data_IF_451747965308
#
_entry.id   IF_451747965308
#
_cell.length_a   1.000
_cell.length_b   1.000
_cell.length_c   1.000
_cell.angle_alpha   90.00
_cell.angle_beta   90.00
_cell.angle_gamma   90.00
#
_symmetry.space_group_name_H-M   'P 1'
#
loop_
_entity.id
_entity.type
_entity.pdbx_description
1 polymer ?
#
# COMPACT_ATOMS: atom_id res chain seq x y z
N UNK A 1 -18.68 15.44 4.10
CA UNK A 1 -18.21 14.34 4.22
C UNK A 1 -18.85 14.20 5.94
N UNK A 2 -18.60 12.08 6.39
CA UNK A 2 -19.31 11.89 7.06
C UNK A 2 -18.02 11.33 7.85
N UNK A 3 -17.59 12.20 8.83
CA UNK A 3 -16.09 11.52 9.44
C UNK A 3 -16.73 10.62 10.73
N UNK A 4 -18.17 10.86 11.06
CA UNK A 4 -18.42 10.05 12.05
C UNK A 4 -20.04 9.26 11.65
N UNK A 5 -20.10 7.78 12.09
CA UNK A 5 -21.43 7.38 11.80
C UNK A 5 -21.90 7.78 13.33
N UNK A 6 -22.78 8.45 13.64
CA UNK A 6 -23.97 7.65 15.30
C UNK A 6 -24.41 6.86 14.44
N UNK A 7 -24.31 5.34 15.73
CA UNK A 7 -24.99 4.24 15.69
C UNK A 7 -25.23 4.00 17.19
N UNK A 8 -26.62 4.87 17.50
CA UNK A 8 -27.16 4.44 18.52
C UNK A 8 -25.94 5.44 19.54
N UNK A 9 -25.82 5.46 20.94
CA UNK A 9 -24.77 5.68 21.93
C UNK A 9 -23.37 5.92 21.16
N UNK A 10 -22.58 5.33 20.22
CA UNK A 10 -21.43 4.84 20.14
C UNK A 10 -21.24 6.36 18.64
N UNK A 11 -20.41 6.85 18.55
CA UNK A 11 -19.58 7.54 17.48
C UNK A 11 -18.20 6.57 17.04
N UNK A 12 -18.70 6.47 15.70
CA UNK A 12 -17.85 5.40 15.01
C UNK A 12 -17.27 6.30 13.75
N UNK A 13 -15.41 6.28 13.83
CA UNK A 13 -14.81 6.95 12.86
C UNK A 13 -14.71 5.94 11.73
N UNK A 14 -15.83 6.22 10.71
CA UNK A 14 -16.12 5.90 9.38
C UNK A 14 -14.70 5.84 8.45
N UNK A 15 -13.63 6.58 8.69
CA UNK A 15 -12.49 6.40 8.01
C UNK A 15 -11.47 5.38 8.82
N UNK A 16 -11.89 5.18 9.86
CA UNK A 16 -11.12 3.73 10.56
C UNK A 16 -11.41 2.38 10.24
N UNK A 17 -12.74 2.26 10.19
CA UNK A 17 -13.73 1.12 9.53
C UNK A 17 -13.04 1.18 8.19
N UNK A 18 -12.97 1.62 7.54
CA UNK A 18 -12.16 1.46 6.01
C UNK A 18 -11.26 1.17 6.00
N UNK A 19 -10.40 1.56 6.63
CA UNK A 19 -9.11 0.66 6.44
C UNK A 19 -9.17 -0.37 7.01
N UNK A 20 -9.80 -1.08 8.11
CA UNK A 20 -9.89 -2.42 9.02
C UNK A 20 -10.97 -3.26 7.80
N UNK A 21 -11.73 -2.42 7.52
CA UNK A 21 -12.47 -3.43 6.23
C UNK A 21 -11.45 -3.47 4.61
N UNK A 22 -10.40 -2.47 4.82
CA UNK A 22 -9.27 -2.51 3.63
C UNK A 22 -7.87 -3.61 4.25
N UNK A 23 -7.72 -3.86 5.22
CA UNK A 23 -6.52 -4.55 5.64
C UNK A 23 -7.66 -6.14 5.73
N UNK A 24 -8.68 -6.18 6.05
CA UNK A 24 -9.58 -7.74 5.96
C UNK A 24 -9.60 -8.38 4.52
N UNK A 25 -10.45 -7.73 4.03
CA UNK A 25 -10.08 -7.82 2.60
C UNK A 25 -9.15 -8.11 1.58
N UNK A 26 -8.20 -7.41 2.23
CA UNK A 26 -6.67 -7.45 1.48
C UNK A 26 -6.48 -8.88 2.03
N UNK A 27 -6.19 -9.17 3.11
CA UNK A 27 -5.87 -10.47 3.56
C UNK A 27 -6.25 -11.79 3.32
N UNK A 28 -7.75 -11.61 2.93
CA UNK A 28 -8.84 -12.59 2.13
C UNK A 28 -8.44 -13.12 0.80
N UNK A 29 -7.90 -11.37 0.29
CA UNK A 29 -7.34 -11.59 -1.16
C UNK A 29 -6.18 -12.17 -1.46
N UNK A 30 -5.19 -12.20 -0.52
CA UNK A 30 -3.53 -12.28 -0.59
C UNK A 30 -3.85 -14.07 -0.42
N UNK A 31 -4.71 -14.18 0.43
CA UNK A 31 -4.47 -15.77 0.92
C UNK A 31 -5.06 -16.75 -0.46
N UNK A 32 -6.30 -15.88 -1.18
CA UNK A 32 -6.97 -16.76 -2.35
C UNK A 32 -5.72 -16.75 -3.44
N UNK A 33 -5.01 -15.87 -3.72
CA UNK A 33 -4.03 -15.51 -4.54
C UNK A 33 -2.86 -16.14 -4.08
N UNK A 34 -2.37 -16.97 -2.73
CA UNK A 34 -0.84 -17.20 -2.26
C UNK A 34 -0.42 -18.80 -3.38
N UNK A 35 -1.64 -19.77 -3.20
CA UNK A 35 -1.02 -21.07 -3.72
C UNK A 35 -0.60 -20.40 -5.35
N UNK A 36 -1.03 -19.75 -6.16
CA UNK A 36 -0.26 -19.07 -7.18
C UNK A 36 1.34 -18.89 -7.49
N UNK A 37 1.86 -18.65 -6.40
CA UNK A 37 3.01 -18.54 -6.53
C UNK A 37 3.71 -19.37 -5.31
N UNK A 38 2.93 -20.71 -5.29
CA UNK A 38 3.80 -21.78 -4.51
C UNK A 38 4.17 -20.94 -3.13
N UNK A 39 3.02 -20.87 -2.23
CA UNK A 39 3.26 -20.00 -1.45
C UNK A 39 2.58 -20.70 -0.28
N UNK A 40 2.50 -20.99 1.12
CA UNK A 40 1.24 -21.13 1.44
C UNK A 40 0.94 -20.00 2.48
N UNK A 41 -1.03 -20.22 2.11
CA UNK A 41 -1.71 -18.75 2.66
C UNK A 41 -1.57 -18.68 3.84
N UNK A 42 -1.32 -19.93 5.26
CA UNK A 42 -1.18 -19.61 6.51
C UNK A 42 0.03 -18.57 6.76
N UNK A 43 1.32 -19.04 5.89
CA UNK A 43 2.47 -18.33 6.33
C UNK A 43 2.23 -16.83 5.51
N UNK A 44 1.98 -16.05 4.60
CA UNK A 44 1.26 -15.06 4.60
C UNK A 44 0.88 -14.33 5.38
N UNK A 45 -0.69 -15.20 5.72
CA UNK A 45 -1.16 -14.82 7.13
C UNK A 45 -0.60 -14.37 8.16
N UNK A 46 0.39 -15.14 8.44
CA UNK A 46 1.22 -14.75 10.05
C UNK A 46 2.39 -13.30 9.03
N UNK A 47 3.11 -13.74 8.33
CA UNK A 47 3.50 -12.58 7.36
C UNK A 47 2.94 -11.10 7.87
N UNK A 48 1.53 -11.33 7.16
CA UNK A 48 0.68 -9.71 7.74
C UNK A 48 0.46 -9.37 8.93
N UNK A 49 0.11 -10.65 9.78
CA UNK A 49 -0.29 -10.37 11.34
C UNK A 49 0.65 -9.89 11.80
N UNK A 50 2.01 -10.44 12.24
CA UNK A 50 3.17 -9.84 12.57
C UNK A 50 3.64 -8.56 12.10
N UNK A 51 3.21 -8.23 10.54
CA UNK A 51 3.77 -6.89 9.69
C UNK A 51 2.97 -5.79 11.05
N UNK A 52 1.62 -6.22 10.70
CA UNK A 52 0.76 -5.34 11.25
C UNK A 52 0.72 -4.99 12.72
N UNK A 53 0.92 -6.09 13.87
CA UNK A 53 1.08 -6.01 15.07
C UNK A 53 2.66 -5.31 15.33
N UNK A 54 3.28 -5.37 14.37
CA UNK A 54 4.48 -4.42 14.76
C UNK A 54 4.39 -3.28 14.43
N UNK A 55 3.59 -2.74 13.24
CA UNK A 55 3.36 -1.64 12.65
C UNK A 55 2.57 -0.83 14.06
N UNK A 56 1.55 -1.32 14.46
CA UNK A 56 0.77 -0.71 15.55
C UNK A 56 1.59 -0.21 16.81
N UNK A 57 2.46 -1.11 16.99
CA UNK A 57 3.45 -1.40 18.07
C UNK A 57 4.15 -0.14 17.33
N UNK A 58 5.06 -0.53 16.92
CA UNK A 58 6.10 0.60 16.12
C UNK A 58 5.77 2.25 15.64
N UNK A 59 4.24 2.13 15.45
CA UNK A 59 3.61 3.62 15.32
C UNK A 59 3.35 4.42 16.75
N UNK A 60 2.91 3.30 17.97
CA UNK A 60 2.69 3.60 19.13
C UNK A 60 4.08 4.76 19.70
N UNK A 61 5.06 3.48 19.85
CA UNK A 61 6.34 4.18 20.18
C UNK A 61 6.78 5.40 19.43
N UNK A 62 6.59 5.21 18.12
CA UNK A 62 7.03 6.55 17.22
C UNK A 62 6.45 7.95 18.02
N UNK A 63 5.13 7.65 17.90
CA UNK A 63 4.32 8.96 18.31
C UNK A 63 5.21 9.21 19.86
N UNK A 64 5.18 8.20 20.85
CA UNK A 64 5.29 8.57 22.23
C UNK A 64 7.20 9.19 22.47
N UNK A 65 7.88 8.13 21.54
CA UNK A 65 8.85 9.42 21.29
C UNK A 65 9.22 10.74 20.54
N UNK A 66 8.18 11.16 19.74
CA UNK A 66 8.03 12.18 19.43
C UNK A 66 7.57 13.54 20.36
N UNK A 67 6.83 13.07 21.34
CA UNK A 67 5.92 13.77 22.35
C UNK A 67 6.53 12.86 23.58
N UNK A 68 7.70 12.93 24.19
CA UNK A 68 8.05 12.47 25.32
C UNK A 68 8.16 13.18 26.54
N UNK A 69 7.89 14.50 26.17
CA UNK A 69 7.80 15.47 27.20
C UNK A 69 6.34 15.43 28.17
N UNK A 70 5.14 15.10 27.41
CA UNK A 70 4.12 14.51 27.90
C UNK A 70 4.16 13.32 28.54
N UNK A 71 4.56 12.42 28.09
CA UNK A 71 4.99 10.89 28.52
C UNK A 71 5.23 10.49 29.76
N UNK A 72 6.18 11.37 29.58
CA UNK A 72 7.14 11.52 31.29
C UNK A 72 6.24 11.99 32.39
N UNK A 73 5.61 12.72 32.42
CA UNK A 73 4.34 13.10 32.74
C UNK A 73 3.32 12.41 33.81
N UNK A 74 2.82 11.44 32.65
CA UNK A 74 2.14 10.36 32.76
C UNK A 74 2.34 9.10 32.00
N UNK A 75 3.39 8.51 32.11
CA UNK A 75 3.42 6.75 32.05
C UNK A 75 2.87 5.94 31.45
N UNK A 76 1.48 5.70 32.08
CA UNK A 76 0.03 5.32 31.99
C UNK A 76 -0.23 5.89 30.96
N UNK A 77 -0.75 6.91 30.30
CA UNK A 77 -1.08 7.15 28.74
C UNK A 77 -0.29 6.73 27.89
N UNK A 78 1.02 6.04 28.18
CA UNK A 78 1.52 5.30 26.70
C UNK A 78 1.22 4.13 26.51
N UNK A 79 0.01 3.82 27.25
CA UNK A 79 -0.69 2.23 26.97
C UNK A 79 -1.80 2.86 26.54
N UNK A 80 -2.57 3.67 26.41
CA UNK A 80 -3.68 4.53 26.29
C UNK A 80 -3.97 3.87 24.63
N UNK A 81 -5.00 3.25 24.06
CA UNK A 81 -5.45 2.99 22.89
C UNK A 81 -6.50 4.03 21.87
N UNK A 82 -5.75 5.14 22.31
CA UNK A 82 -6.09 6.07 20.96
C UNK A 82 -5.25 6.43 19.59
N UNK A 83 -6.46 5.81 19.03
CA UNK A 83 -5.53 5.45 17.42
C UNK A 83 -5.37 6.82 16.50
N UNK A 84 -5.93 7.87 17.32
CA UNK A 84 -5.08 9.60 16.67
C UNK A 84 -3.72 9.85 17.08
N UNK A 85 -3.44 8.97 18.42
CA UNK A 85 -2.23 9.28 18.65
C UNK A 85 -0.90 8.14 17.92
N UNK A 86 -1.05 7.70 17.28
CA UNK A 86 0.11 6.87 16.28
C UNK A 86 0.74 7.54 14.80
N UNK A 87 2.11 7.44 15.36
CA UNK A 87 3.11 7.97 14.27
C UNK A 87 3.27 6.81 13.12
N UNK A 88 2.35 7.33 11.91
CA UNK A 88 1.96 5.90 10.85
C UNK A 88 3.76 5.54 9.95
N UNK A 89 4.75 6.54 9.74
CA UNK A 89 5.57 6.43 9.32
C UNK A 89 6.30 5.51 9.90
N UNK A 90 6.65 5.68 11.53
CA UNK A 90 7.81 4.79 12.37
C UNK A 90 6.75 3.19 12.29
N UNK A 91 5.87 3.74 12.17
CA UNK A 91 4.85 1.96 12.15
C UNK A 91 4.94 1.15 11.05
N UNK A 92 4.92 2.08 9.73
CA UNK A 92 4.75 1.23 8.87
C UNK A 92 6.65 0.89 8.46
N UNK A 93 7.57 1.54 9.23
CA UNK A 93 8.94 1.23 9.00
C UNK A 93 9.19 -0.20 10.26
N UNK A 94 8.83 0.19 11.15
CA UNK A 94 9.12 -1.32 11.91
C UNK A 94 8.10 -2.30 11.54
N UNK A 95 7.09 -2.31 10.86
CA UNK A 95 6.29 -3.52 10.14
C UNK A 95 6.96 -4.09 9.02
N UNK A 96 7.50 -3.37 8.58
CA UNK A 96 8.06 -3.71 7.14
C UNK A 96 9.62 -4.34 7.72
N UNK A 97 10.18 -3.52 8.70
CA UNK A 97 11.27 -5.01 9.41
C UNK A 97 10.90 -6.41 9.61
N UNK A 98 9.60 -6.29 10.49
CA UNK A 98 9.22 -6.89 11.06
C UNK A 98 8.80 -8.37 10.20
N UNK A 99 8.11 -7.72 9.24
CA UNK A 99 7.71 -8.84 8.20
C UNK A 99 8.64 -9.22 7.33
N UNK A 100 9.90 -8.37 6.56
CA UNK A 100 11.16 -8.81 6.20
C UNK A 100 11.43 -9.89 7.13
N UNK A 101 11.84 -9.65 8.31
CA UNK A 101 12.90 -10.61 9.38
C UNK A 101 11.68 -12.62 9.62
N UNK A 102 10.66 -11.94 9.60
CA UNK A 102 9.56 -13.43 9.07
C UNK A 102 10.24 -13.87 8.31
N UNK A 103 9.76 -13.23 6.90
CA UNK A 103 9.67 -13.82 5.55
C UNK A 103 11.51 -14.31 5.29
N UNK A 104 12.92 -13.71 5.80
CA UNK A 104 13.63 -14.25 6.17
C UNK A 104 13.76 -15.74 6.45
N UNK A 105 13.35 -15.52 7.88
CA UNK A 105 13.48 -16.77 8.63
C UNK A 105 11.88 -18.33 8.10
N UNK A 106 11.64 -17.50 7.35
CA UNK A 106 10.40 -18.58 6.55
C UNK A 106 11.49 -18.88 5.07
N UNK A 107 12.89 -18.08 4.96
CA UNK A 107 12.96 -18.17 3.67
C UNK A 107 12.14 -18.00 2.31
N UNK A 108 11.13 -17.66 2.64
CA UNK A 108 10.12 -16.95 1.64
C UNK A 108 10.98 -16.41 0.48
N UNK A 109 10.80 -16.90 -0.57
CA UNK A 109 11.59 -16.15 -1.79
C UNK A 109 10.31 -14.70 -2.54
N UNK A 110 12.00 -13.84 -2.52
CA UNK A 110 11.65 -12.33 -2.60
C UNK A 110 10.49 -11.95 -3.75
N UNK A 111 10.93 -12.03 -4.72
CA UNK A 111 9.42 -11.82 -5.93
C UNK A 111 8.63 -12.89 -6.00
N UNK A 112 8.34 -13.97 -5.47
CA UNK A 112 7.12 -14.70 -5.47
C UNK A 112 5.95 -14.22 -4.81
N UNK A 113 6.91 -13.61 -3.18
CA UNK A 113 6.13 -13.50 -2.17
C UNK A 113 5.54 -11.75 -2.31
N UNK A 114 6.59 -11.17 -3.13
CA UNK A 114 6.20 -9.59 -3.45
C UNK A 114 4.66 -9.77 -4.78
N UNK A 115 4.87 -10.86 -5.19
CA UNK A 115 3.32 -10.50 -6.38
C UNK A 115 2.52 -11.02 -5.37
N UNK A 116 2.99 -12.32 -4.96
CA UNK A 116 1.73 -12.79 -4.18
C UNK A 116 0.62 -11.81 -3.11
N UNK A 117 1.51 -10.94 -2.39
CA UNK A 117 1.10 -9.73 -1.69
C UNK A 117 0.15 -8.41 -2.70
N UNK A 118 1.09 -8.43 -4.28
CA UNK A 118 0.64 -7.09 -4.49
C UNK A 118 -1.12 -7.07 -4.66
N UNK A 119 -1.84 -8.15 -5.17
CA UNK A 119 -3.47 -7.84 -5.31
C UNK A 119 -3.79 -7.75 -3.99
N UNK A 120 -3.88 -7.87 -2.83
CA UNK A 120 -4.24 -7.14 -1.65
C UNK A 120 -3.30 -5.49 -1.39
N UNK A 121 -2.06 -5.66 -1.61
CA UNK A 121 -1.96 -3.80 -1.51
C UNK A 121 -2.43 -3.07 -2.30
N UNK A 122 -2.97 -3.65 -3.49
CA UNK A 122 -3.49 -3.07 -4.71
C UNK A 122 -5.21 -2.82 -4.19
N UNK A 123 -5.63 -3.71 -3.29
CA UNK A 123 -6.86 -3.19 -2.71
C UNK A 123 -6.81 -2.11 -1.77
N UNK A 124 -5.91 -2.79 -1.08
CA UNK A 124 -5.78 -1.74 0.45
C UNK A 124 -5.98 -0.67 -0.08
N UNK A 125 -5.06 0.09 -1.08
CA UNK A 125 -5.03 1.33 -1.70
C UNK A 125 -6.39 1.96 -1.89
N UNK A 126 -7.21 1.38 -2.68
CA UNK A 126 -8.13 1.21 -2.56
C UNK A 126 -9.60 2.09 -1.35
N UNK A 127 -9.32 0.79 -0.49
CA UNK A 127 -9.57 1.42 1.09
C UNK A 127 -8.89 3.06 1.73
N UNK A 128 -7.25 2.67 1.49
CA UNK A 128 -6.95 4.24 1.92
C UNK A 128 -7.46 5.27 1.29
N UNK A 129 -7.75 5.67 -0.11
CA UNK A 129 -8.26 6.43 -0.48
C UNK A 129 -9.76 6.90 -0.44
N UNK A 130 -10.30 5.76 -0.28
CA UNK A 130 -11.46 5.68 0.30
C UNK A 130 -11.87 6.76 1.90
N UNK A 131 -10.65 6.37 2.83
CA UNK A 131 -11.21 6.43 4.11
C UNK A 131 -10.35 8.05 4.36
N UNK A 132 -9.12 8.57 3.21
CA UNK A 132 -8.83 9.73 3.11
C UNK A 132 -10.44 11.02 2.44
N UNK A 133 -10.96 10.14 1.81
CA UNK A 133 -12.38 10.82 1.19
C UNK A 133 -13.38 10.80 2.30
N UNK A 134 -13.53 10.28 3.21
CA UNK A 134 -14.35 10.17 4.12
C UNK A 134 -13.85 10.90 5.50
N UNK A 135 -12.49 10.71 5.53
CA UNK A 135 -11.91 11.90 6.50
C UNK A 135 -11.99 13.59 6.15
N UNK A 136 -11.65 13.67 4.58
CA UNK A 136 -11.66 15.05 4.35
C UNK A 136 -9.90 15.50 4.23
N UNK A 137 -9.20 14.25 4.32
CA UNK A 137 -7.94 14.67 4.30
C UNK A 137 -7.22 14.27 2.83
N UNK A 138 -6.30 14.63 2.24
CA UNK A 138 -5.77 14.75 1.23
C UNK A 138 -6.27 15.60 0.33
N UNK A 139 -6.86 16.81 0.41
CA UNK A 139 -7.56 17.63 -0.20
C UNK A 139 -6.52 18.33 -1.54
N UNK A 140 -7.76 18.67 -2.27
CA UNK A 140 -7.45 19.27 -3.40
C UNK A 140 -6.44 20.48 -3.54
N UNK A 141 -5.88 20.81 -4.20
CA UNK A 141 -5.64 22.83 -4.34
C UNK A 141 -7.13 23.30 -5.01
N UNK A 142 -6.76 24.41 -4.61
CA UNK A 142 -8.41 25.54 -4.99
C UNK A 142 -8.20 25.64 -6.41
N UNK A 143 -9.28 25.36 -7.09
CA UNK A 143 -10.12 25.63 -8.31
C UNK A 143 -11.07 26.12 -8.60
N UNK A 144 -11.06 26.77 -10.21
CA UNK A 144 -12.68 27.00 -10.29
C UNK A 144 -13.65 26.33 -11.13
N UNK A 145 -12.94 25.38 -11.16
CA UNK A 145 -13.51 24.30 -12.79
C UNK A 145 -15.22 23.67 -12.13
N UNK A 146 -15.86 23.63 -13.23
CA UNK A 146 -17.28 22.72 -12.59
C UNK A 146 -17.44 22.26 -11.91
N UNK A 147 -16.74 21.24 -11.61
CA UNK A 147 -16.37 19.91 -10.65
C UNK A 147 -16.01 20.07 -9.10
N UNK A 148 -15.18 21.29 -9.02
CA UNK A 148 -14.98 21.76 -7.58
C UNK A 148 -15.68 20.93 -6.60
N UNK A 149 -15.34 20.95 -5.61
CA UNK A 149 -15.61 20.09 -4.24
C UNK A 149 -15.48 21.52 -3.45
N UNK A 150 -16.81 21.64 -2.50
CA UNK A 150 -16.34 22.34 -1.75
C UNK A 150 -15.88 21.99 0.13
N UNK A 151 -14.58 22.49 0.30
CA UNK A 151 -14.12 21.68 1.12
C UNK A 151 -13.03 23.04 2.04
N UNK A 152 -13.11 22.82 3.28
CA UNK A 152 -12.04 23.88 4.33
C UNK A 152 -12.72 25.44 3.28
N UNK A 153 -13.76 25.69 3.22
CA UNK A 153 -14.32 26.67 2.97
C UNK A 153 -14.07 27.47 1.67
N UNK A 154 -13.24 26.69 0.64
CA UNK A 154 -12.75 27.05 -0.75
C UNK A 154 -13.36 25.92 -2.23
N UNK A 155 -13.65 26.11 -2.85
CA UNK A 155 -13.98 25.26 -3.96
C UNK A 155 -12.41 24.76 -4.54
N UNK A 156 -12.44 23.59 -4.74
CA UNK A 156 -10.76 22.10 -4.39
C UNK A 156 -11.10 21.45 -5.78
N UNK A 157 -9.99 21.01 -6.28
CA UNK A 157 -10.29 19.50 -7.03
C UNK A 157 -10.62 18.50 -5.82
N UNK A 158 -11.31 18.00 -6.71
CA UNK A 158 -11.74 16.55 -5.63
C UNK A 158 -10.45 15.18 -6.14
N UNK A 159 -9.42 15.67 -5.48
CA UNK A 159 -8.23 15.10 -5.46
C UNK A 159 -8.47 13.86 -4.98
N UNK A 160 -9.01 13.11 -4.02
CA UNK A 160 -9.23 12.02 -3.14
C UNK A 160 -9.84 11.70 -4.08
N UNK A 161 -11.12 11.46 -4.99
CA UNK A 161 -12.04 11.06 -5.84
C UNK A 161 -11.01 10.66 -6.99
N UNK A 162 -9.91 11.23 -7.55
CA UNK A 162 -8.89 11.24 -8.57
C UNK A 162 -7.78 10.09 -8.09
N UNK A 163 -7.87 9.93 -7.03
CA UNK A 163 -6.70 9.19 -6.20
C UNK A 163 -7.79 7.93 -6.17
N UNK A 164 -8.87 7.34 -5.94
CA UNK A 164 -9.46 6.36 -5.30
C UNK A 164 -9.94 5.92 -6.91
N UNK A 165 -10.62 6.60 -8.00
CA UNK A 165 -10.28 5.98 -8.94
C UNK A 165 -8.94 5.68 -10.03
N UNK A 166 -8.03 6.18 -10.09
CA UNK A 166 -6.63 5.58 -10.03
C UNK A 166 -6.45 4.45 -9.38
N UNK A 167 -6.98 4.39 -8.31
CA UNK A 167 -6.33 3.48 -7.62
C UNK A 167 -7.31 2.11 -7.72
N UNK A 168 -8.32 2.04 -8.05
CA UNK A 168 -9.36 1.27 -8.62
C UNK A 168 -9.05 0.94 -10.08
N UNK A 169 -8.13 1.60 -10.85
CA UNK A 169 -7.98 1.24 -11.82
C UNK A 169 -6.89 0.29 -12.22
N UNK A 170 -6.03 0.94 -11.03
CA UNK A 170 -4.38 -0.15 -10.90
C UNK A 170 -4.89 -1.21 -10.63
N UNK A 171 -5.85 -1.07 -9.77
CA UNK A 171 -6.09 -2.82 -8.64
C UNK A 171 -6.34 -3.65 -10.14
N UNK A 172 -7.83 -2.94 -10.98
CA UNK A 172 -8.44 -3.67 -12.18
C UNK A 172 -7.17 -4.65 -13.17
N UNK A 173 -5.76 -3.46 -13.66
CA UNK A 173 -4.72 -3.33 -13.79
C UNK A 173 -4.21 -4.83 -13.36
N UNK A 174 -3.96 -4.96 -12.30
CA UNK A 174 -2.96 -5.76 -11.25
C UNK A 174 -3.72 -7.06 -11.57
N UNK A 175 -5.47 -7.26 -11.43
CA UNK A 175 -5.95 -8.32 -11.55
C UNK A 175 -5.53 -8.58 -12.61
N UNK A 176 -6.12 -8.11 -13.80
CA UNK A 176 -5.85 -8.94 -15.11
C UNK A 176 -4.49 -8.99 -15.42
N UNK A 177 -3.16 -8.45 -14.90
CA UNK A 177 -2.20 -8.80 -15.55
C UNK A 177 -1.40 -10.15 -14.76
N UNK A 178 -1.84 -10.44 -13.43
CA UNK A 178 -1.89 -11.54 -12.36
C UNK A 178 -2.41 -13.21 -13.43
N UNK A 179 -3.44 -12.74 -14.78
CA UNK A 179 -3.48 -13.90 -15.40
C UNK A 179 -2.64 -14.32 -16.29
N UNK A 180 -1.37 -12.96 -16.47
CA UNK A 180 -0.65 -12.97 -17.57
C UNK A 180 0.52 -13.03 -17.21
N UNK A 181 1.19 -12.73 -15.93
CA UNK A 181 2.18 -12.59 -15.33
C UNK A 181 3.18 -14.10 -16.32
N UNK A 182 4.40 -13.24 -16.46
CA UNK A 182 5.32 -14.12 -17.51
C UNK A 182 7.03 -14.20 -16.18
N UNK A 183 6.67 -13.56 -15.72
CA UNK A 183 8.08 -13.94 -14.49
C UNK A 183 7.99 -13.10 -13.03
N UNK A 184 8.62 -14.04 -11.98
CA UNK A 184 8.28 -13.37 -10.28
C UNK A 184 8.91 -11.52 -10.65
N UNK A 185 8.32 -11.22 -9.75
CA UNK A 185 8.44 -9.77 -9.61
C UNK A 185 7.34 -9.01 -10.64
N UNK A 186 7.07 -9.49 -11.78
CA UNK A 186 6.67 -8.89 -12.52
C UNK A 186 5.42 -7.53 -12.00
N UNK A 187 4.47 -8.72 -11.12
CA UNK A 187 3.17 -8.11 -10.52
C UNK A 187 3.43 -6.59 -9.66
N UNK A 188 4.39 -6.90 -8.64
CA UNK A 188 4.88 -6.04 -7.68
C UNK A 188 5.37 -4.84 -8.47
N UNK A 189 6.02 -5.40 -9.55
CA UNK A 189 6.96 -3.83 -10.03
C UNK A 189 5.79 -3.09 -10.77
N UNK A 190 5.55 -3.86 -11.57
CA UNK A 190 4.20 -3.13 -12.40
C UNK A 190 3.15 -2.57 -11.27
N UNK A 191 2.98 -2.69 -9.89
CA UNK A 191 1.94 -2.12 -9.28
C UNK A 191 2.77 -0.88 -8.86
N UNK A 192 4.13 -0.79 -8.19
CA UNK A 192 4.68 0.02 -7.84
C UNK A 192 4.78 1.28 -9.09
N UNK A 193 5.26 0.47 -10.42
CA UNK A 193 5.22 1.58 -11.52
C UNK A 193 4.20 2.55 -11.59
N UNK A 194 2.77 1.53 -11.78
CA UNK A 194 1.17 2.70 -11.86
C UNK A 194 1.13 3.12 -10.67
N UNK A 195 1.51 2.65 -9.81
CA UNK A 195 1.11 3.76 -8.26
C UNK A 195 1.78 5.04 -8.38
N UNK A 196 3.18 4.70 -8.58
CA UNK A 196 4.29 5.56 -8.85
C UNK A 196 3.94 6.85 -9.60
N UNK A 197 3.46 5.97 -10.55
CA UNK A 197 3.04 7.48 -11.86
C UNK A 197 1.96 7.68 -11.76
N UNK A 198 0.65 7.07 -11.26
CA UNK A 198 -0.53 8.01 -10.75
C UNK A 198 -0.20 8.78 -9.10
N UNK A 199 0.76 8.35 -8.75
CA UNK A 199 0.73 9.38 -7.73
C UNK A 199 1.66 10.85 -7.95
N UNK A 200 2.80 10.20 -9.17
CA UNK A 200 3.38 11.90 -9.71
C UNK A 200 2.30 12.48 -10.76
N UNK A 201 1.44 12.16 -11.44
CA UNK A 201 0.65 13.00 -12.08
C UNK A 201 -0.67 13.68 -11.02
N UNK A 202 -1.28 12.86 -9.98
CA UNK A 202 -2.02 13.40 -9.13
C UNK A 202 -1.50 14.59 -7.92
N UNK A 203 -0.40 14.25 -8.31
CA UNK A 203 0.53 14.99 -6.74
C UNK A 203 0.01 16.66 -7.49
N UNK A 204 0.39 17.09 -9.06
CA UNK A 204 -0.17 17.91 -9.33
C UNK A 204 -1.54 19.20 -8.83
N UNK A 205 -2.40 18.00 -8.34
CA UNK A 205 -3.71 18.44 -8.11
C UNK A 205 -3.60 18.82 -6.54
N UNK A 206 -3.19 17.84 -6.00
CA UNK A 206 -3.19 18.25 -4.25
C UNK A 206 -2.80 19.46 -3.28
N UNK A 207 -3.51 19.86 -2.39
CA UNK A 207 -3.69 21.29 -2.40
C UNK A 207 -2.15 21.17 -0.74
N UNK A 208 -2.32 19.99 -0.09
CA UNK A 208 -1.35 19.96 0.83
C UNK A 208 0.30 19.10 0.68
N UNK A 209 1.01 19.27 -0.91
CA UNK A 209 1.68 19.12 -0.87
C UNK A 209 3.19 19.39 0.12
N UNK A 210 3.89 18.38 0.60
CA UNK A 210 5.45 19.14 1.33
C UNK A 210 5.98 19.63 -0.28
N UNK A 211 6.78 21.13 0.06
CA UNK A 211 7.45 21.01 -0.50
C UNK A 211 9.29 21.76 -0.06
N UNK A 212 9.86 20.92 -0.57
CA UNK A 212 11.25 21.07 -0.22
C UNK A 212 12.34 21.84 -1.65
N UNK A 213 12.44 22.76 -1.44
CA UNK A 213 13.56 23.78 -2.58
C UNK A 213 12.48 24.01 -3.67
N UNK A 214 12.00 24.27 -3.81
CA UNK A 214 10.51 24.23 -5.11
C UNK A 214 10.18 23.21 -5.38
N UNK A 215 10.47 21.95 -5.22
CA UNK A 215 9.92 20.86 -5.66
C UNK A 215 9.24 19.77 -4.87
N UNK A 216 7.80 19.13 -4.84
CA UNK A 216 7.29 18.18 -4.24
C UNK A 216 7.76 17.27 -4.15
N UNK A 217 7.87 16.81 -2.63
CA UNK A 217 8.75 15.42 -2.56
C UNK A 217 8.56 14.17 -2.86
N UNK A 218 6.46 14.44 -2.96
CA UNK A 218 6.09 13.04 -3.30
C UNK A 218 6.33 13.41 -4.99
N UNK A 219 6.61 13.75 -5.63
CA UNK A 219 6.65 14.04 -7.16
C UNK A 219 8.15 12.75 -7.08
N UNK A 220 9.10 13.96 -6.96
CA UNK A 220 10.89 13.45 -6.73
C UNK A 220 10.47 11.72 -6.43
N UNK A 221 10.04 11.67 -5.45
CA UNK A 221 10.17 10.34 -4.74
C UNK A 221 9.23 8.93 -5.39
N UNK A 222 7.81 9.76 -6.65
CA UNK A 222 7.50 9.08 -6.99
C UNK A 222 7.90 8.67 -8.44
N UNK A 223 9.01 9.28 -8.78
CA UNK A 223 9.86 9.26 -9.82
C UNK A 223 11.10 8.56 -9.85
N UNK A 224 11.57 8.59 -8.78
CA UNK A 224 12.91 7.55 -8.66
C UNK A 224 11.92 6.02 -8.67
N UNK A 225 11.03 5.85 -7.87
CA UNK A 225 10.40 4.75 -7.74
C UNK A 225 9.77 3.93 -8.98
N UNK A 226 8.85 4.80 -10.11
CA UNK A 226 8.96 4.52 -11.23
C UNK A 226 10.07 4.40 -11.82
N UNK A 227 11.01 4.97 -12.13
CA UNK A 227 12.24 4.57 -12.92
C UNK A 227 13.19 3.24 -12.33
N UNK A 228 13.21 3.20 -10.94
CA UNK A 228 13.79 2.05 -10.53
C UNK A 228 12.41 0.62 -10.83
N UNK A 229 11.40 1.07 -10.42
CA UNK A 229 10.40 -0.41 -10.99
C UNK A 229 10.50 -0.91 -12.86
N UNK A 230 10.86 0.34 -13.41
CA UNK A 230 10.76 0.32 -14.97
C UNK A 230 11.76 -0.20 -15.30
N UNK A 231 13.04 -0.10 -14.43
CA UNK A 231 14.46 -0.98 -14.44
C UNK A 231 14.52 -2.38 -14.19
N UNK A 232 13.90 -2.75 -13.16
CA UNK A 232 13.27 -3.79 -12.20
C UNK A 232 13.00 -4.59 -13.46
N UNK A 233 11.59 -4.53 -14.05
CA UNK A 233 10.57 -4.95 -14.71
C UNK A 233 11.78 -5.19 -15.96
N UNK A 234 12.61 -4.47 -16.64
CA UNK A 234 13.50 -4.64 -17.35
C UNK A 234 14.55 -5.49 -17.05
N UNK A 235 15.01 -5.77 -16.32
CA UNK A 235 16.13 -6.56 -15.81
C UNK A 235 15.67 -7.99 -15.29
N UNK A 236 14.62 -7.83 -14.65
CA UNK A 236 14.23 -9.42 -14.47
C UNK A 236 13.34 -9.61 -16.09
N UNK A 237 12.97 -9.52 -16.64
CA UNK A 237 11.99 -9.97 -17.86
C UNK A 237 13.13 -10.15 -19.11
N UNK A 238 14.58 -9.67 -18.87
CA UNK A 238 15.63 -10.43 -19.17
C UNK A 238 16.38 -11.38 -18.91
N UNK A 239 16.42 -11.42 -17.19
CA UNK A 239 17.11 -12.90 -16.57
C UNK A 239 16.36 -14.03 -16.36
N UNK A 240 14.87 -13.84 -16.80
CA UNK A 240 14.17 -15.19 -15.92
C UNK A 240 13.07 -15.53 -17.21
N UNK A 241 13.23 -15.02 -18.48
CA UNK A 241 12.57 -15.69 -19.66
C UNK A 241 10.67 -15.36 -19.25
N UNK A 242 10.31 -16.03 -20.00
CA UNK A 242 9.03 -16.56 -20.08
C UNK A 242 8.65 -17.59 -18.94
N UNK A 243 7.62 -17.95 -17.92
CA UNK A 243 7.23 -18.99 -16.98
C UNK A 243 6.72 -19.91 -18.10
N UNK A 244 7.74 -21.11 -18.20
CA UNK A 244 6.94 -22.23 -19.22
C UNK A 244 8.42 -22.84 -19.97
N UNK A 245 9.26 -22.43 -20.28
CA UNK A 245 10.45 -22.56 -21.26
C UNK A 245 11.68 -23.06 -20.81
N UNK A 246 11.42 -23.86 -19.31
CA UNK A 246 12.09 -24.37 -18.47
C UNK A 246 11.81 -26.21 -19.00
N UNK A 247 10.92 -26.40 -19.58
CA UNK A 247 9.88 -27.95 -19.71
C UNK A 247 10.32 -29.08 -20.65
N UNK A 248 11.30 -28.15 -21.74
CA UNK A 248 11.75 -29.21 -23.07
C UNK A 248 12.57 -29.74 -23.53
N UNK A 249 13.34 -29.79 -22.82
CA UNK A 249 14.97 -30.55 -23.52
C UNK A 249 15.18 -31.58 -22.14
N UNK A 250 14.50 -32.92 -22.50
CA UNK A 250 15.07 -34.18 -21.71
C UNK A 250 14.32 -34.98 -22.81
N UNK A 251 14.42 -35.43 -23.81
CA UNK A 251 13.57 -37.06 -24.18
C UNK A 251 14.17 -36.58 -26.02
N UNK A 252 15.42 -37.53 -25.98
CA UNK A 252 15.92 -37.55 -27.46
C UNK A 252 16.93 -38.98 -27.14
N UNK A 253 16.91 -39.49 -27.31
CA UNK A 253 17.67 -40.51 -28.31
C UNK A 253 18.15 -41.79 -27.27
N UNK A 254 18.00 -42.93 -27.37
CA UNK A 254 18.46 -44.53 -27.30
C UNK A 254 18.46 -44.82 -28.88
N UNK A 255 19.75 -44.57 -29.03
CA UNK A 255 19.95 -45.49 -30.35
C UNK A 255 20.35 -47.23 -29.90
N UNK A 256 19.61 -48.03 -30.57
CA UNK A 256 19.86 -49.68 -30.28
C UNK A 256 20.80 -50.34 -29.72
#
# INVERSE_FOLDING_TARGET
>A
MLPVLQVGPMAVQLPGLLVLLGIWLSSVLIGRHAGRHGIDADVLDRLLLIGLAAGVIGARLGYVLQHAAIYVEDVRAVFSLNLTALAAFEGAVVGILAALIYAQRKSLPLWPTLDALTPGAALFAVFVNLSQWASGDAFGAPTDLPWAMELWGAPRHPAQLYALAASILILLIVLWLQARQEFAGQLALSWLALASGARLLLEAFRGDSLVLAGLRQAQLLGLLLLMASLAGLHLLARRQGPIGSSGGSGHGATPN
#
